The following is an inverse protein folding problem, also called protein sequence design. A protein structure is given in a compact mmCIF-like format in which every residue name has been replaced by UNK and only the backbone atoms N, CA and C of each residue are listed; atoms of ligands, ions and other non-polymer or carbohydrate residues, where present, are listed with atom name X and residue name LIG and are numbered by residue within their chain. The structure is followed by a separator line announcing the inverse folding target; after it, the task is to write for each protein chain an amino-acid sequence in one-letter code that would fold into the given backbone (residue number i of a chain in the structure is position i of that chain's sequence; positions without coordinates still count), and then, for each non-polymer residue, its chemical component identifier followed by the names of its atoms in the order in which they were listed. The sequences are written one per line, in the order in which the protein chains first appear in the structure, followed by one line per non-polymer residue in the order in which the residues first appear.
data_IF_474331695721
#
_entry.id   IF_474331695721
#
_cell.length_a   1.000
_cell.length_b   1.000
_cell.length_c   1.000
_cell.angle_alpha   90.00
_cell.angle_beta   90.00
_cell.angle_gamma   90.00
#
_symmetry.space_group_name_H-M   'P 1'
#
loop_
_entity.id
_entity.type
_entity.pdbx_description
1 polymer ?
#
# COMPACT_ATOMS: atom_id res chain seq x y z
N UNK A 1 25.17 -55.61 -42.89
CA UNK A 1 24.65 -55.12 -41.95
C UNK A 1 25.21 -55.00 -40.73
N UNK A 2 25.73 -53.89 -40.42
CA UNK A 2 26.51 -53.74 -38.62
C UNK A 2 25.77 -52.92 -37.89
N UNK A 3 25.03 -53.58 -37.08
CA UNK A 3 24.49 -52.94 -35.85
C UNK A 3 25.21 -52.51 -34.88
N UNK A 4 25.10 -50.98 -34.73
CA UNK A 4 25.78 -50.27 -33.94
C UNK A 4 25.18 -50.14 -32.64
N UNK A 5 25.75 -50.93 -31.59
CA UNK A 5 24.46 -50.76 -30.11
C UNK A 5 25.50 -49.90 -29.77
N UNK A 6 25.00 -48.32 -29.29
CA UNK A 6 25.00 -47.64 -28.37
C UNK A 6 24.60 -47.77 -26.98
N UNK A 7 25.17 -48.06 -26.18
CA UNK A 7 25.24 -47.72 -24.58
C UNK A 7 25.82 -46.55 -23.90
N UNK A 8 24.05 -45.91 -23.73
CA UNK A 8 24.16 -44.99 -22.90
C UNK A 8 24.10 -44.98 -21.45
N UNK A 9 24.97 -44.91 -21.01
CA UNK A 9 25.44 -44.74 -19.70
C UNK A 9 24.37 -43.45 -18.68
N UNK A 10 23.34 -44.02 -18.35
CA UNK A 10 22.38 -42.86 -17.42
C UNK A 10 22.65 -43.04 -16.02
N UNK A 11 23.92 -42.12 -15.81
CA UNK A 11 24.08 -41.68 -14.02
C UNK A 11 23.34 -40.77 -13.65
N UNK A 12 22.37 -41.83 -13.00
CA UNK A 12 21.20 -41.35 -11.49
C UNK A 12 22.16 -40.31 -10.93
N UNK A 13 22.13 -39.16 -10.82
CA UNK A 13 22.68 -38.14 -10.28
C UNK A 13 21.34 -38.33 -9.01
N UNK A 14 21.43 -38.72 -7.90
CA UNK A 14 20.34 -38.43 -6.56
C UNK A 14 20.94 -37.49 -5.94
N UNK A 15 20.24 -36.09 -6.80
CA UNK A 15 20.30 -35.02 -5.45
C UNK A 15 19.23 -34.93 -4.33
N UNK A 16 20.04 -35.33 -3.23
CA UNK A 16 18.92 -35.77 -2.18
C UNK A 16 18.74 -33.81 -1.59
N UNK A 17 17.61 -34.03 -1.47
CA UNK A 17 16.94 -32.87 -0.95
C UNK A 17 17.58 -32.63 0.33
N UNK A 18 18.40 -31.60 0.68
CA UNK A 18 19.12 -31.32 1.78
C UNK A 18 17.93 -30.61 2.50
N UNK A 19 17.07 -31.44 3.49
CA UNK A 19 16.33 -30.83 4.46
C UNK A 19 17.97 -31.05 5.36
N UNK A 20 17.88 -29.42 5.76
CA UNK A 20 18.87 -28.69 6.66
C UNK A 20 18.33 -29.55 8.31
N UNK A 21 18.76 -30.60 8.43
CA UNK A 21 18.57 -30.98 9.59
C UNK A 21 19.29 -29.89 10.56
N UNK A 22 18.79 -29.02 11.24
CA UNK A 22 19.77 -27.84 12.06
C UNK A 22 20.45 -29.18 12.85
N UNK A 23 21.39 -29.30 12.95
CA UNK A 23 22.92 -29.80 13.61
C UNK A 23 21.73 -30.09 15.11
N UNK A 24 21.43 -31.54 15.45
CA UNK A 24 21.12 -31.40 17.20
C UNK A 24 22.85 -31.51 17.98
N UNK A 25 22.52 -30.16 18.55
CA UNK A 25 23.83 -29.62 19.56
C UNK A 25 22.90 -30.26 20.80
N UNK A 26 24.01 -31.07 21.81
CA UNK A 26 23.82 -31.98 23.32
C UNK A 26 23.83 -30.47 23.77
N UNK A 27 22.06 -30.28 24.63
CA UNK A 27 22.33 -28.72 25.04
C UNK A 27 21.31 -27.68 24.71
N UNK A 28 20.84 -27.65 23.36
CA UNK A 28 19.86 -26.76 22.81
C UNK A 28 18.45 -26.89 23.63
N UNK A 29 18.07 -25.86 24.43
CA UNK A 29 16.99 -25.72 24.75
C UNK A 29 15.75 -25.72 23.62
N UNK A 30 14.84 -26.43 23.61
CA UNK A 30 13.86 -26.50 22.69
C UNK A 30 12.73 -25.48 23.47
N UNK A 31 12.25 -24.40 22.62
CA UNK A 31 11.20 -23.81 23.31
C UNK A 31 10.00 -23.55 22.70
N UNK A 32 8.79 -23.54 23.13
CA UNK A 32 7.67 -23.55 22.76
C UNK A 32 6.81 -22.81 23.00
N UNK A 33 5.89 -21.61 22.23
CA UNK A 33 6.27 -21.56 20.57
C UNK A 33 7.81 -21.27 21.03
N UNK A 34 8.19 -21.50 19.36
CA UNK A 34 9.32 -20.84 18.79
C UNK A 34 9.83 -19.45 18.59
N UNK A 35 10.76 -18.76 19.47
CA UNK A 35 10.69 -17.42 19.40
C UNK A 35 11.15 -16.67 18.10
N UNK A 36 11.37 -17.22 16.96
CA UNK A 36 12.20 -17.07 16.03
C UNK A 36 11.36 -16.72 14.89
N UNK A 37 10.03 -16.96 14.83
CA UNK A 37 8.94 -17.19 13.95
C UNK A 37 7.05 -16.00 14.39
N UNK A 38 8.17 -14.97 14.60
CA UNK A 38 6.59 -13.97 14.71
C UNK A 38 5.54 -13.67 13.51
N UNK A 39 4.45 -13.69 14.01
CA UNK A 39 3.62 -13.25 15.06
C UNK A 39 3.45 -14.45 16.76
N UNK A 40 4.20 -14.31 17.78
CA UNK A 40 4.24 -15.29 19.03
C UNK A 40 2.94 -15.09 19.37
N UNK A 41 2.38 -16.65 19.78
CA UNK A 41 1.18 -17.57 20.09
C UNK A 41 1.29 -16.57 21.56
N UNK A 42 2.11 -16.49 22.04
CA UNK A 42 2.63 -16.71 23.34
C UNK A 42 3.69 -15.25 23.63
N UNK A 43 3.89 -14.43 24.76
CA UNK A 43 5.00 -13.69 25.09
C UNK A 43 5.32 -14.59 25.65
N UNK A 44 5.32 -15.60 26.41
CA UNK A 44 6.50 -16.40 27.20
C UNK A 44 6.26 -17.75 26.71
N UNK A 45 7.47 -18.41 26.17
CA UNK A 45 7.52 -19.82 26.33
C UNK A 45 8.60 -20.10 27.03
N UNK A 46 7.65 -21.80 26.98
CA UNK A 46 8.05 -22.53 27.96
C UNK A 46 9.34 -23.56 27.22
N UNK A 47 10.56 -23.49 27.83
CA UNK A 47 11.74 -23.71 27.01
C UNK A 47 12.45 -25.68 28.09
N UNK A 48 12.03 -26.62 27.29
CA UNK A 48 12.21 -27.96 27.51
C UNK A 48 13.99 -27.88 28.02
N UNK A 49 14.21 -27.80 29.37
CA UNK A 49 15.97 -28.72 29.91
C UNK A 49 15.31 -29.12 31.40
N UNK A 50 16.46 -29.75 31.67
CA UNK A 50 16.58 -31.07 32.31
C UNK A 50 15.71 -30.08 33.91
N UNK A 51 15.64 -29.23 34.24
CA UNK A 51 14.75 -28.36 35.59
C UNK A 51 13.74 -27.40 34.51
N UNK A 52 12.91 -27.30 33.28
CA UNK A 52 12.17 -26.61 32.72
C UNK A 52 12.39 -25.14 32.64
N UNK A 53 12.39 -23.82 32.08
CA UNK A 53 12.44 -22.67 32.37
C UNK A 53 11.84 -22.12 31.92
N UNK A 54 10.70 -21.12 32.18
CA UNK A 54 10.04 -19.87 30.90
C UNK A 54 11.04 -19.12 30.58
N UNK A 55 11.05 -18.84 29.19
CA UNK A 55 11.45 -17.44 28.72
C UNK A 55 10.71 -16.44 28.60
N UNK A 56 10.45 -15.35 29.15
CA UNK A 56 9.62 -14.16 28.36
C UNK A 56 10.29 -13.26 27.34
N UNK A 57 9.58 -13.21 26.33
CA UNK A 57 10.21 -12.41 25.29
C UNK A 57 10.18 -10.74 25.55
N UNK A 58 11.28 -10.72 25.09
CA UNK A 58 11.33 -8.89 25.40
C UNK A 58 9.98 -8.54 24.61
N UNK A 59 9.99 -6.65 25.26
CA UNK A 59 8.87 -6.16 24.83
C UNK A 59 9.25 -5.43 23.59
N UNK A 60 7.63 -5.30 22.78
CA UNK A 60 7.79 -5.05 21.24
C UNK A 60 7.42 -6.33 20.30
N UNK A 61 7.70 -7.52 20.64
CA UNK A 61 7.68 -8.59 19.84
C UNK A 61 6.56 -8.44 19.55
N UNK A 62 5.73 -8.69 17.98
CA UNK A 62 4.35 -8.43 17.90
C UNK A 62 4.37 -10.38 18.67
N UNK A 63 2.41 -10.18 18.59
CA UNK A 63 2.01 -11.78 19.40
C UNK A 63 0.52 -11.78 18.70
N UNK A 64 0.17 -13.14 18.76
CA UNK A 64 -1.37 -13.13 18.55
C UNK A 64 -1.96 -13.26 19.79
N UNK A 65 -3.03 -11.95 19.94
CA UNK A 65 -3.84 -12.12 21.51
C UNK A 65 -5.47 -11.99 20.66
N UNK A 66 -6.30 -12.79 21.25
CA UNK A 66 -7.72 -13.33 21.57
C UNK A 66 -8.50 -11.88 21.81
N UNK A 67 -8.85 -11.16 20.72
CA UNK A 67 -10.24 -10.15 21.44
C UNK A 67 -11.54 -10.24 20.97
N UNK A 68 -11.91 -11.15 22.02
CA UNK A 68 -13.87 -11.44 21.92
C UNK A 68 -13.86 -11.98 20.29
N UNK A 69 -13.22 -13.22 20.48
CA UNK A 69 -13.41 -14.11 19.29
C UNK A 69 -12.50 -13.52 18.06
N UNK A 70 -11.33 -12.69 18.01
CA UNK A 70 -11.28 -12.08 16.81
C UNK A 70 -9.66 -12.26 17.25
N UNK A 71 -9.27 -12.93 16.53
CA UNK A 71 -7.31 -12.96 16.67
C UNK A 71 -6.84 -11.68 15.73
N UNK A 72 -5.83 -11.11 17.10
CA UNK A 72 -5.49 -9.51 16.45
C UNK A 72 -4.06 -9.79 16.86
N UNK A 73 -3.30 -8.93 16.16
CA UNK A 73 -1.62 -8.55 16.50
C UNK A 73 -1.34 -7.66 17.54
N UNK A 74 -1.12 -7.91 19.10
CA UNK A 74 -0.24 -7.51 19.89
C UNK A 74 0.81 -7.13 19.48
N UNK A 75 1.75 -6.90 20.96
CA UNK A 75 2.32 -6.59 21.18
C UNK A 75 3.34 -7.02 22.41
N UNK A 76 4.08 -7.68 22.96
CA UNK A 76 4.76 -8.24 24.12
C UNK A 76 5.04 -7.17 25.54
N UNK A 77 4.32 -6.99 26.52
CA UNK A 77 4.60 -5.82 27.23
C UNK A 77 4.75 -6.86 29.12
N UNK A 78 5.99 -6.88 28.97
CA UNK A 78 6.28 -7.53 30.56
C UNK A 78 5.60 -9.32 30.58
N UNK A 79 6.13 -9.89 29.32
CA UNK A 79 5.19 -11.45 29.53
C UNK A 79 3.76 -11.61 28.61
N UNK A 80 2.96 -10.42 28.84
CA UNK A 80 1.68 -10.66 28.02
C UNK A 80 1.77 -9.78 26.68
N UNK A 81 1.00 -10.54 26.16
CA UNK A 81 0.42 -9.54 24.95
C UNK A 81 -0.83 -9.02 25.16
N UNK A 82 -0.26 -7.87 24.56
CA UNK A 82 -0.91 -6.62 24.97
C UNK A 82 -1.64 -6.37 23.22
N UNK A 83 -3.11 -5.97 23.13
CA UNK A 83 -3.19 -5.20 22.07
C UNK A 83 -2.35 -3.96 21.94
N UNK A 84 -2.22 -3.56 20.38
CA UNK A 84 -1.33 -2.18 20.15
C UNK A 84 -2.36 -1.20 20.68
N UNK A 85 -1.98 -0.21 21.31
CA UNK A 85 -2.45 1.12 21.07
C UNK A 85 -3.51 1.57 20.06
N UNK A 86 -4.74 1.97 20.24
CA UNK A 86 -5.53 2.30 19.07
C UNK A 86 -4.82 3.70 19.37
N UNK A 87 -4.96 4.70 17.79
CA UNK A 87 -4.71 4.12 16.32
C UNK A 87 -3.28 2.97 16.36
N UNK A 88 -3.75 2.16 15.58
CA UNK A 88 -2.46 0.93 15.70
C UNK A 88 -1.30 1.64 14.66
N UNK A 89 -0.09 1.61 15.42
CA UNK A 89 0.80 2.22 14.77
C UNK A 89 0.83 1.63 13.00
N UNK A 90 1.18 2.86 12.60
CA UNK A 90 1.16 3.05 10.88
C UNK A 90 2.55 2.26 10.87
N UNK A 91 2.37 0.72 9.95
CA UNK A 91 3.55 0.39 9.21
C UNK A 91 4.78 0.99 8.58
N UNK A 92 6.06 1.31 8.49
CA UNK A 92 7.04 1.93 8.30
C UNK A 92 7.04 0.74 6.30
N UNK A 93 5.86 1.04 5.53
CA UNK A 93 6.63 0.01 4.52
C UNK A 93 6.04 0.65 3.19
N UNK A 94 5.88 1.82 3.30
CA UNK A 94 5.41 2.70 2.29
C UNK A 94 4.42 2.23 1.61
N UNK A 95 3.41 1.80 1.77
CA UNK A 95 2.08 1.77 1.21
C UNK A 95 1.23 2.85 1.84
N UNK A 96 0.25 3.50 0.91
CA UNK A 96 -0.67 4.42 0.93
C UNK A 96 -2.65 3.55 2.32
N UNK A 97 -2.64 4.10 2.71
CA UNK A 97 -4.02 3.20 3.15
C UNK A 97 -5.03 4.07 3.84
N UNK A 98 -4.93 5.22 3.12
CA UNK A 98 -6.38 6.60 3.54
C UNK A 98 -7.14 6.17 2.02
N UNK A 99 -8.21 6.12 2.48
CA UNK A 99 -9.61 6.20 1.43
C UNK A 99 -9.55 7.08 0.22
N UNK A 100 -9.20 8.74 0.28
CA UNK A 100 -8.95 9.60 -0.88
C UNK A 100 -7.57 9.43 -1.12
N UNK A 101 -7.45 10.47 -1.23
CA UNK A 101 -6.29 10.54 -3.19
C UNK A 101 -5.23 11.08 -1.18
N UNK A 102 -4.08 11.09 -1.71
CA UNK A 102 -2.92 11.08 -0.43
C UNK A 102 -2.34 12.92 -0.59
N UNK A 103 -2.64 13.81 0.44
CA UNK A 103 -2.40 15.13 0.28
C UNK A 103 -0.80 15.22 -0.13
N UNK A 104 -0.39 13.97 0.23
CA UNK A 104 1.20 14.57 0.10
C UNK A 104 1.61 12.99 0.15
N UNK A 105 2.99 12.96 -0.54
CA UNK A 105 3.73 11.95 -0.98
C UNK A 105 4.44 11.08 -0.16
N UNK A 106 4.31 11.72 0.48
CA UNK A 106 5.23 10.65 2.51
C UNK A 106 4.38 11.01 3.34
N UNK A 107 5.39 10.17 4.44
CA UNK A 107 4.30 10.88 5.88
C UNK A 107 5.70 10.11 6.98
N UNK A 108 5.55 10.65 8.39
CA UNK A 108 6.47 10.74 9.25
C UNK A 108 6.08 8.97 9.90
N UNK A 109 6.54 8.48 9.76
CA UNK A 109 6.90 6.63 10.50
C UNK A 109 7.69 6.69 11.70
N UNK A 110 7.38 6.34 12.73
CA UNK A 110 7.69 5.86 14.01
C UNK A 110 8.12 4.45 14.32
N UNK A 111 9.52 4.13 14.07
CA UNK A 111 9.79 2.69 14.29
C UNK A 111 10.69 2.62 15.57
N UNK A 112 10.08 2.44 16.50
CA UNK A 112 10.39 1.98 17.90
C UNK A 112 12.22 2.82 18.01
N UNK A 113 13.16 1.88 18.52
CA UNK A 113 14.52 2.25 18.04
C UNK A 113 15.46 3.01 17.11
N UNK A 114 14.30 3.20 15.83
CA UNK A 114 15.26 3.86 14.84
C UNK A 114 14.55 5.45 15.18
N UNK A 115 13.40 5.80 15.81
CA UNK A 115 12.67 7.09 16.10
C UNK A 115 11.77 7.43 14.76
N UNK A 116 11.68 8.91 14.73
CA UNK A 116 10.66 9.53 13.66
C UNK A 116 11.45 9.78 12.52
N UNK A 117 11.53 8.81 11.42
CA UNK A 117 11.73 8.98 9.98
C UNK A 117 10.60 9.53 8.51
N UNK A 118 11.18 10.34 7.73
CA UNK A 118 10.33 10.35 6.86
C UNK A 118 10.14 9.30 5.48
N UNK A 119 9.14 8.58 5.58
CA UNK A 119 8.85 7.57 4.19
C UNK A 119 8.17 8.24 3.48
N UNK A 120 8.71 7.31 1.96
CA UNK A 120 8.06 8.29 0.53
C UNK A 120 7.22 7.00 0.42
N UNK A 121 5.91 7.64 -0.21
CA UNK A 121 4.96 6.66 -0.78
C UNK A 121 5.53 5.69 -1.79
N UNK A 122 5.04 4.18 -2.23
CA UNK A 122 5.16 3.91 -3.10
C UNK A 122 4.97 5.13 -4.34
N UNK A 123 5.73 4.74 -5.56
CA UNK A 123 5.92 5.01 -6.90
C UNK A 123 4.28 4.69 -7.53
N UNK A 124 3.37 5.87 -8.08
CA UNK A 124 2.25 5.66 -8.76
C UNK A 124 0.74 5.49 -7.63
N UNK A 125 1.54 6.08 -6.54
CA UNK A 125 0.05 6.05 -5.22
C UNK A 125 -0.17 7.33 -5.61
N UNK A 126 -2.31 7.44 -5.94
CA UNK A 126 -2.42 8.52 -6.07
C UNK A 126 -2.86 9.38 -5.00
N UNK A 127 -2.66 10.69 -5.29
CA UNK A 127 -2.50 11.59 -4.75
C UNK A 127 -3.22 13.00 -5.25
N UNK A 128 -3.28 14.57 -4.44
CA UNK A 128 -3.36 15.41 -5.03
C UNK A 128 -3.09 16.63 -4.20
N UNK A 129 -2.72 17.45 -4.83
CA UNK A 129 -2.23 18.72 -3.63
C UNK A 129 -3.11 19.59 -3.06
N UNK A 130 -2.89 20.23 -1.89
CA UNK A 130 -3.86 20.85 -1.35
C UNK A 130 -3.00 22.28 -0.58
N UNK A 131 -3.82 23.34 -0.82
CA UNK A 131 -4.06 24.62 -0.15
C UNK A 131 -3.64 24.47 1.69
N UNK A 132 -3.33 25.65 2.03
CA UNK A 132 -3.23 25.76 3.89
C UNK A 132 -4.32 25.29 4.21
N UNK A 133 -5.54 25.97 3.46
CA UNK A 133 -6.88 25.11 3.98
C UNK A 133 -7.59 24.21 3.81
N UNK A 134 -6.46 22.85 2.80
CA UNK A 134 -6.77 21.63 2.59
C UNK A 134 -7.25 21.45 1.32
N UNK A 135 -7.55 22.17 0.61
CA UNK A 135 -8.43 22.28 -0.47
C UNK A 135 -7.65 22.08 -1.64
N UNK A 136 -8.21 21.39 -2.79
CA UNK A 136 -6.96 20.81 -3.99
C UNK A 136 -7.18 21.84 -4.66
N UNK A 137 -5.33 21.89 -5.16
CA UNK A 137 -5.00 22.63 -5.96
C UNK A 137 -4.70 21.74 -7.67
N UNK A 138 -5.40 22.23 -8.28
CA UNK A 138 -5.71 21.07 -9.67
C UNK A 138 -5.68 20.04 -9.57
N UNK A 139 -5.41 19.18 -10.89
CA UNK A 139 -5.84 17.58 -11.01
C UNK A 139 -5.27 17.12 -9.27
N UNK A 140 -5.54 15.87 -9.91
CA UNK A 140 -4.73 14.78 -8.86
C UNK A 140 -3.52 14.70 -10.12
N UNK A 141 -2.85 13.82 -9.19
CA UNK A 141 -1.66 12.45 -10.12
C UNK A 141 -1.12 11.32 -9.35
N UNK A 142 0.29 11.46 -9.58
CA UNK A 142 0.73 10.28 -9.00
C UNK A 142 2.07 10.85 -8.58
N UNK A 143 2.55 10.14 -7.03
CA UNK A 143 3.48 9.96 -6.16
C UNK A 143 4.85 9.51 -7.03
N UNK A 144 6.07 10.60 -7.29
CA UNK A 144 7.07 10.59 -7.59
C UNK A 144 8.14 10.90 -7.31
N UNK A 145 9.34 10.00 -6.63
CA UNK A 145 10.44 10.40 -5.32
C UNK A 145 9.87 11.44 -4.49
N UNK A 146 8.83 11.21 -3.95
CA UNK A 146 8.39 11.63 -2.63
C UNK A 146 7.50 13.33 -3.37
N UNK A 147 7.19 13.46 -4.18
CA UNK A 147 6.65 14.64 -4.97
C UNK A 147 5.59 13.90 -5.90
N UNK A 148 4.06 14.95 -5.18
CA UNK A 148 3.02 14.61 -6.37
C UNK A 148 2.97 15.08 -7.86
N UNK A 149 3.42 14.24 -8.62
CA UNK A 149 3.01 15.07 -10.06
C UNK A 149 1.70 15.00 -10.47
N UNK A 150 0.96 15.85 -10.81
CA UNK A 150 0.08 16.01 -11.35
C UNK A 150 -0.07 15.50 -12.94
N UNK A 151 -1.63 14.99 -13.13
CA UNK A 151 -1.90 13.90 -14.01
C UNK A 151 -1.05 14.70 -15.54
N UNK A 152 -1.76 16.49 -16.13
CA UNK A 152 -1.61 16.99 -16.98
C UNK A 152 0.09 17.11 -17.50
N UNK A 153 0.93 16.76 -16.19
CA UNK A 153 2.69 16.91 -16.66
C UNK A 153 3.36 15.55 -16.33
N UNK A 154 2.37 14.66 -16.66
CA UNK A 154 3.34 13.43 -16.88
C UNK A 154 3.52 12.88 -18.46
N UNK A 155 4.52 12.27 -18.33
CA UNK A 155 4.95 12.44 -19.86
C UNK A 155 3.87 11.07 -20.62
N UNK A 156 3.64 11.11 -21.67
CA UNK A 156 3.46 10.35 -22.64
C UNK A 156 3.37 8.60 -22.13
N UNK A 157 4.21 8.45 -21.54
CA UNK A 157 4.55 6.79 -21.56
C UNK A 157 3.55 6.45 -19.99
N UNK A 158 3.65 7.83 -18.83
CA UNK A 158 3.21 7.46 -18.08
C UNK A 158 1.73 7.44 -17.83
N UNK A 159 0.92 8.87 -18.63
CA UNK A 159 -0.36 9.17 -18.37
C UNK A 159 -1.64 7.97 -18.47
N UNK A 160 -1.60 7.02 -19.73
CA UNK A 160 -2.08 5.81 -19.57
C UNK A 160 -2.60 5.34 -18.40
N UNK A 161 -1.23 4.35 -17.68
CA UNK A 161 -1.16 4.25 -16.60
C UNK A 161 -1.51 4.75 -15.52
N UNK A 162 -1.18 5.97 -15.32
CA UNK A 162 -1.61 6.97 -14.59
C UNK A 162 -3.16 7.62 -14.64
N UNK A 163 -3.78 7.66 -15.56
CA UNK A 163 -5.16 7.79 -15.70
C UNK A 163 -5.90 6.41 -15.07
N UNK A 164 -5.59 5.40 -15.06
CA UNK A 164 -6.19 4.31 -14.39
C UNK A 164 -6.09 4.19 -13.09
N UNK A 165 -5.61 5.00 -12.06
CA UNK A 165 -5.45 4.68 -11.06
C UNK A 165 -5.68 6.12 -10.18
N UNK A 166 -5.66 7.27 -10.77
CA UNK A 166 -5.89 8.49 -10.33
C UNK A 166 -6.99 8.34 -10.52
N UNK A 167 -8.14 8.03 -11.32
CA UNK A 167 -9.52 8.12 -11.73
C UNK A 167 -9.80 6.59 -11.42
N UNK A 168 -9.57 5.52 -10.50
CA UNK A 168 -9.94 4.65 -10.39
C UNK A 168 -11.42 4.75 -9.26
N UNK A 169 -12.40 3.88 -9.74
CA UNK A 169 -13.38 3.89 -8.55
C UNK A 169 -13.46 4.06 -7.76
N UNK A 170 -12.16 3.65 -6.37
CA UNK A 170 -12.73 3.74 -5.20
C UNK A 170 -12.44 5.06 -4.89
N UNK A 171 -12.25 5.92 -5.69
CA UNK A 171 -12.43 7.75 -5.91
C UNK A 171 -13.35 8.08 -5.75
N UNK A 172 -13.94 7.54 -6.97
CA UNK A 172 -15.16 7.97 -7.25
C UNK A 172 -16.43 8.04 -6.54
N UNK A 173 -16.06 9.44 -5.14
CA UNK A 173 -17.12 9.19 -3.89
C UNK A 173 -17.85 10.69 -4.01
N UNK A 174 -17.47 11.56 -5.14
CA UNK A 174 -18.45 12.91 -5.29
C UNK A 174 -19.54 12.60 -6.25
N UNK A 175 -20.75 13.13 -5.91
CA UNK A 175 -21.94 13.32 -6.44
C UNK A 175 -21.81 14.02 -8.00
N UNK A 176 -22.21 13.28 -9.25
CA UNK A 176 -22.35 13.64 -10.68
C UNK A 176 -22.66 15.34 -10.01
N UNK A 177 -22.44 16.24 -11.02
CA UNK A 177 -23.36 17.85 -10.94
C UNK A 177 -22.83 18.50 -11.75
N UNK A 178 -23.31 19.38 -12.47
CA UNK A 178 -23.67 20.43 -13.46
C UNK A 178 -22.80 21.52 -12.93
N UNK A 179 -21.82 22.45 -14.41
CA UNK A 179 -21.24 23.50 -14.18
C UNK A 179 -22.11 24.65 -14.52
N UNK A 180 -22.42 25.16 -13.07
CA UNK A 180 -23.51 26.08 -12.59
C UNK A 180 -22.39 27.38 -12.90
N UNK A 181 -21.45 27.23 -13.40
CA UNK A 181 -20.74 28.54 -13.50
C UNK A 181 -20.91 28.81 -15.33
N UNK A 182 -20.82 27.74 -16.24
CA UNK A 182 -21.30 28.33 -17.77
C UNK A 182 -20.10 28.21 -18.18
N UNK A 183 -18.94 28.09 -17.68
CA UNK A 183 -17.62 28.50 -17.91
C UNK A 183 -17.19 27.06 -18.60
N UNK A 184 -15.95 27.46 -19.81
CA UNK A 184 -15.70 26.30 -20.12
C UNK A 184 -14.67 25.43 -19.49
N UNK A 185 -14.63 24.30 -19.17
CA UNK A 185 -13.42 23.58 -18.15
C UNK A 185 -12.67 22.76 -19.12
N UNK A 186 -11.65 23.13 -18.44
CA UNK A 186 -10.07 22.58 -18.96
C UNK A 186 -9.61 21.20 -18.36
N UNK A 187 -10.69 20.51 -17.49
CA UNK A 187 -11.36 18.97 -16.95
C UNK A 187 -12.68 18.86 -16.64
N UNK A 188 -13.22 17.68 -16.95
CA UNK A 188 -14.36 16.95 -16.69
C UNK A 188 -14.49 16.71 -15.60
N UNK A 189 -13.78 16.51 -14.38
CA UNK A 189 -13.40 16.19 -13.38
C UNK A 189 -13.88 17.23 -12.11
N UNK A 190 -14.50 16.94 -11.27
CA UNK A 190 -14.20 17.75 -10.28
C UNK A 190 -13.99 17.00 -9.05
N UNK A 191 -13.51 17.88 -7.69
CA UNK A 191 -13.22 17.41 -6.69
C UNK A 191 -14.09 17.75 -5.49
N UNK A 192 -14.24 17.10 -4.41
CA UNK A 192 -14.85 17.16 -3.43
C UNK A 192 -14.49 16.55 -2.21
N UNK A 193 -14.60 17.20 -0.78
CA UNK A 193 -14.25 16.75 0.70
C UNK A 193 -15.48 16.36 1.06
N UNK A 194 -15.31 14.67 1.81
CA UNK A 194 -15.69 13.69 2.56
C UNK A 194 -15.20 13.41 3.52
N UNK A 195 -15.37 13.25 4.54
CA UNK A 195 -14.87 13.46 6.02
C UNK A 195 -13.50 13.73 6.06
N UNK A 196 -12.68 14.95 5.51
CA UNK A 196 -11.98 15.14 5.73
C UNK A 196 -10.85 14.81 4.28
N UNK A 197 -11.39 13.73 3.90
CA UNK A 197 -10.48 13.23 2.10
C UNK A 197 -11.04 13.51 1.19
N UNK A 198 -10.07 13.79 -0.05
CA UNK A 198 -10.74 14.42 -1.20
C UNK A 198 -11.03 13.39 -2.29
N UNK A 199 -11.73 13.04 -2.96
CA UNK A 199 -12.45 12.21 -3.87
C UNK A 199 -12.91 12.79 -5.11
N UNK A 200 -12.88 12.37 -6.28
CA UNK A 200 -13.64 12.91 -7.42
C UNK A 200 -15.16 12.83 -7.60
N UNK A 201 -15.42 13.58 -8.83
CA UNK A 201 -16.53 13.07 -9.24
C UNK A 201 -16.54 14.07 -11.05
N UNK A 202 -17.73 13.61 -11.44
CA UNK A 202 -17.98 13.98 -13.27
C UNK A 202 -18.74 15.34 -12.94
N UNK A 203 -18.45 16.04 -14.25
CA UNK A 203 -19.21 16.69 -14.20
C UNK A 203 -20.33 16.31 -15.49
N UNK A 204 -21.43 16.56 -15.32
CA UNK A 204 -22.69 15.54 -16.11
C UNK A 204 -22.65 15.79 -17.34
N UNK A 205 -23.47 15.52 -18.27
CA UNK A 205 -24.09 15.45 -19.53
C UNK A 205 -24.76 16.85 -20.15
N UNK A 206 -24.82 17.55 -19.31
CA UNK A 206 -25.37 18.87 -19.87
C UNK A 206 -25.19 19.85 -20.60
N UNK A 207 -25.56 20.56 -21.41
CA UNK A 207 -25.25 21.70 -22.08
C UNK A 207 -24.54 22.94 -21.76
N UNK A 208 -24.08 22.80 -20.38
CA UNK A 208 -23.17 23.98 -19.58
C UNK A 208 -22.01 23.19 -19.53
N UNK A 209 -21.89 21.77 -19.55
CA UNK A 209 -20.19 21.31 -19.12
C UNK A 209 -20.00 20.94 -20.43
N UNK A 210 -19.15 22.31 -21.00
CA UNK A 210 -18.32 22.56 -22.21
C UNK A 210 -17.08 22.39 -21.63
N UNK A 211 -16.47 21.94 -22.43
CA UNK A 211 -14.58 21.41 -22.54
C UNK A 211 -13.97 21.59 -23.16
N UNK A 212 -12.48 22.12 -23.56
CA UNK A 212 -11.31 21.84 -24.34
C UNK A 212 -11.15 20.72 -24.59
N UNK A 213 -11.35 20.64 -25.83
CA UNK A 213 -11.28 18.55 -26.25
C UNK A 213 -9.17 19.41 -26.77
N UNK A 214 -8.71 18.32 -26.26
CA UNK A 214 -7.02 18.61 -26.19
C UNK A 214 -6.64 17.98 -27.09
N UNK A 215 -7.05 18.69 -28.93
CA UNK A 215 -6.13 18.95 -29.85
C UNK A 215 -4.88 19.79 -30.41
N UNK A 216 -3.81 19.47 -29.99
CA UNK A 216 -3.10 20.01 -30.51
C UNK A 216 -2.74 20.92 -31.54
N UNK A 217 -3.41 19.91 -32.92
CA UNK A 217 -3.71 20.99 -33.80
C UNK A 217 -4.87 22.21 -34.11
N UNK A 218 -6.23 22.20 -33.07
CA UNK A 218 -7.06 22.90 -33.13
C UNK A 218 -7.38 22.92 -31.20
N UNK A 219 -6.36 24.00 -30.87
CA UNK A 219 -6.61 23.81 -29.03
C UNK A 219 -7.93 24.49 -28.79
N UNK A 220 -8.75 25.21 -29.66
CA UNK A 220 -10.31 26.34 -29.37
C UNK A 220 -11.27 25.39 -29.31
N UNK A 221 -11.32 23.70 -29.89
CA UNK A 221 -12.06 23.06 -30.28
C UNK A 221 -12.67 22.69 -28.86
N UNK A 222 -14.13 22.76 -28.83
CA UNK A 222 -14.93 22.74 -27.62
C UNK A 222 -15.87 21.08 -28.19
N UNK A 223 -15.75 20.98 -27.24
CA UNK A 223 -16.67 19.46 -26.26
C UNK A 223 -17.74 19.78 -25.57
N UNK A 224 -18.30 18.58 -24.94
CA UNK A 224 -18.87 18.58 -23.94
C UNK A 224 -18.49 17.30 -22.95
N UNK A 225 -18.83 17.48 -21.57
CA UNK A 225 -18.15 16.44 -20.62
C UNK A 225 -18.99 15.22 -21.01
N UNK A 226 -18.44 14.06 -20.60
CA UNK A 226 -18.82 12.79 -20.45
C UNK A 226 -18.52 11.49 -19.56
N UNK A 227 -18.52 11.83 -18.79
CA UNK A 227 -17.97 10.84 -17.27
C UNK A 227 -16.90 10.96 -17.69
N UNK A 228 -16.50 12.31 -17.02
CA UNK A 228 -14.82 12.52 -16.57
C UNK A 228 -14.02 12.97 -18.20
N UNK A 229 -14.87 12.71 -19.69
CA UNK A 229 -13.99 12.94 -20.76
C UNK A 229 -14.75 14.31 -21.27
N UNK A 230 -13.75 14.78 -22.12
CA UNK A 230 -14.18 15.73 -23.11
C UNK A 230 -13.57 14.80 -24.52
#
# INVERSE_FOLDING_TARGET
MKVECSLLCITLVIIGNGYSVDSYRPGSAICYPDPRRPPLISCVSRCYTTNGWTLVHHNGIPCFFNNWGRWSIGQCTKGVCTALPRPRPKPCDNVYRGEGYASNCSYTCNQGRFGAHVVRYIQGTPCIQTNERGSPIGSPGICKAGTCIRHEHLGDSEVGPATQRIFAKEYHKCKDKDNSAKIVLSDCHYYCKIDERLFFGHYGNGTDNSCFLFDRAEPQRLGWCCRGKC
#
